data_IF_554290633261
#
_entry.id   IF_554290633261
#
_cell.length_a   1.000
_cell.length_b   1.000
_cell.length_c   1.000
_cell.angle_alpha   90.00
_cell.angle_beta   90.00
_cell.angle_gamma   90.00
#
_symmetry.space_group_name_H-M   'P 1'
#
loop_
_entity.id
_entity.type
_entity.pdbx_description
1 polymer ?
#
# COMPACT_ATOMS: atom_id res chain seq x y z
N UNK A 1 2.10 18.16 -10.95
CA UNK A 1 2.14 16.94 -10.78
C UNK A 1 1.40 15.99 -10.03
N UNK A 2 1.13 15.11 -11.41
CA UNK A 2 -0.02 13.81 -10.91
C UNK A 2 0.57 12.86 -9.74
N UNK A 3 -0.08 12.39 -9.41
CA UNK A 3 0.23 10.96 -8.54
C UNK A 3 1.04 9.99 -9.14
N UNK A 4 1.29 9.16 -10.42
CA UNK A 4 2.08 8.90 -11.19
C UNK A 4 3.54 8.81 -10.99
N UNK A 5 3.61 10.71 -11.18
CA UNK A 5 4.75 11.48 -11.41
C UNK A 5 5.22 11.06 -9.43
N UNK A 6 4.61 11.79 -8.96
CA UNK A 6 5.16 11.49 -7.67
C UNK A 6 5.52 10.07 -7.29
N UNK A 7 4.54 9.26 -7.48
CA UNK A 7 5.42 7.35 -7.14
C UNK A 7 6.83 7.06 -8.01
N UNK A 8 6.99 8.18 -9.47
CA UNK A 8 7.93 7.55 -9.46
C UNK A 8 9.43 8.88 -9.08
N UNK A 9 9.12 10.06 -8.53
CA UNK A 9 9.98 11.07 -7.97
C UNK A 9 10.43 10.03 -6.37
N UNK A 10 9.83 9.89 -5.80
CA UNK A 10 10.13 9.01 -4.51
C UNK A 10 10.49 7.42 -4.69
N UNK A 11 10.28 6.92 -5.63
CA UNK A 11 10.65 5.67 -5.91
C UNK A 11 11.99 5.27 -5.51
N UNK A 12 13.28 6.16 -5.62
CA UNK A 12 14.45 5.69 -5.15
C UNK A 12 14.32 6.07 -3.63
N UNK A 13 13.83 6.55 -2.72
CA UNK A 13 13.51 7.51 -1.24
C UNK A 13 12.38 5.98 -0.70
N UNK A 14 11.81 5.03 -1.56
CA UNK A 14 10.48 4.07 -1.10
C UNK A 14 12.00 2.78 -0.30
N UNK A 15 11.08 2.60 1.05
CA UNK A 15 12.05 1.34 1.26
C UNK A 15 11.66 -0.19 0.37
N UNK A 16 12.52 -1.00 0.16
CA UNK A 16 12.73 -2.25 -0.71
C UNK A 16 11.42 -2.88 -0.99
N UNK A 17 10.41 -2.92 0.21
CA UNK A 17 9.33 -3.10 0.05
C UNK A 17 7.77 -2.02 -0.53
N UNK A 18 8.09 -0.89 0.20
CA UNK A 18 7.27 0.16 -0.52
C UNK A 18 7.66 0.20 -2.00
N UNK A 19 8.80 0.06 -2.45
CA UNK A 19 9.18 0.16 -4.16
C UNK A 19 8.12 -1.27 -4.45
N UNK A 20 8.16 -1.96 -4.08
CA UNK A 20 7.16 -3.16 -4.73
C UNK A 20 5.61 -3.02 -5.19
N UNK A 21 5.62 -2.24 -4.20
CA UNK A 21 3.78 -1.89 -3.93
C UNK A 21 4.00 -0.44 -5.28
N UNK A 22 5.04 -0.07 -5.20
CA UNK A 22 5.49 1.09 -6.54
C UNK A 22 5.11 1.28 -7.90
N UNK A 23 6.45 -0.02 -7.88
CA UNK A 23 6.39 -0.85 -9.22
C UNK A 23 4.81 -1.61 -9.52
N UNK A 24 4.43 -2.05 -8.75
CA UNK A 24 2.66 -2.96 -8.86
C UNK A 24 1.74 -1.79 -9.82
N UNK A 25 1.62 -0.67 -9.29
CA UNK A 25 1.17 0.47 -9.26
C UNK A 25 1.60 1.12 -10.53
N UNK A 26 3.05 1.15 -10.80
CA UNK A 26 3.22 2.25 -12.43
C UNK A 26 2.96 0.92 -13.41
N UNK A 27 2.99 -0.21 -13.00
CA UNK A 27 3.08 -1.66 -14.22
C UNK A 27 1.45 -1.53 -15.09
N UNK A 28 0.08 -1.53 -13.82
CA UNK A 28 -0.49 -1.04 -13.84
C UNK A 28 -1.66 -0.80 -13.18
N UNK A 29 -1.97 0.91 -13.52
CA UNK A 29 -2.03 1.61 -12.59
C UNK A 29 -4.10 1.97 -12.61
N UNK A 30 -4.24 1.48 -13.95
CA UNK A 30 -5.92 1.01 -14.16
C UNK A 30 -6.35 0.30 -13.54
N UNK A 31 -5.66 -0.98 -12.95
CA UNK A 31 -5.66 -2.02 -12.12
C UNK A 31 -6.02 -1.82 -10.51
N UNK A 32 -4.73 -0.74 -10.49
CA UNK A 32 -4.58 -0.52 -8.96
C UNK A 32 -5.89 0.39 -8.46
N UNK A 33 -6.49 0.93 -9.49
CA UNK A 33 -7.64 1.73 -8.73
C UNK A 33 -8.74 0.98 -8.41
N UNK A 34 -8.89 -0.35 -9.19
CA UNK A 34 -10.15 -0.72 -8.57
C UNK A 34 -9.59 -2.28 -7.83
N UNK A 35 -8.52 -2.74 -7.39
CA UNK A 35 -8.16 -3.49 -6.52
C UNK A 35 -8.18 -3.14 -5.13
N UNK A 36 -8.15 -4.09 -4.08
CA UNK A 36 -8.53 -3.70 -2.95
C UNK A 36 -6.93 -3.92 -2.15
N UNK A 37 -7.10 -3.28 -0.77
CA UNK A 37 -5.42 -3.10 -0.29
C UNK A 37 -4.73 -4.46 -0.19
N UNK A 38 -5.62 -5.38 -0.15
CA UNK A 38 -4.94 -7.09 0.39
C UNK A 38 -4.84 -7.50 -1.14
N UNK A 39 -5.40 -7.30 -2.39
CA UNK A 39 -4.90 -7.80 -3.56
C UNK A 39 -3.43 -7.13 -3.83
N UNK A 40 -3.43 -5.83 -3.77
CA UNK A 40 -2.42 -4.88 -3.96
C UNK A 40 -1.26 -5.49 -2.77
N UNK A 41 -1.40 -5.61 -1.56
CA UNK A 41 -0.44 -6.40 -0.55
C UNK A 41 -0.23 -7.85 -1.47
N UNK A 42 -0.90 -8.55 -1.65
CA UNK A 42 -0.25 -9.79 -2.44
C UNK A 42 0.14 -9.55 -3.66
N UNK A 43 -0.28 -9.24 -4.59
CA UNK A 43 0.46 -8.91 -6.27
C UNK A 43 1.97 -8.31 -5.84
N UNK A 44 2.00 -7.23 -4.90
CA UNK A 44 3.31 -6.82 -4.67
C UNK A 44 4.17 -7.61 -3.83
N UNK A 45 3.97 -8.66 -2.82
CA UNK A 45 4.52 -9.51 -2.22
C UNK A 45 4.63 -9.28 -1.01
N UNK A 46 4.04 -7.90 -0.42
CA UNK A 46 3.96 -7.48 0.68
C UNK A 46 2.77 -7.37 1.83
N UNK A 47 3.23 -7.05 2.94
CA UNK A 47 1.63 -7.15 3.87
C UNK A 47 0.92 -5.52 3.79
N UNK A 48 -0.32 -5.74 4.15
CA UNK A 48 -1.02 -4.57 3.83
C UNK A 48 -0.42 -2.76 5.15
N UNK A 49 -0.20 -3.84 5.86
CA UNK A 49 0.51 -2.76 7.10
C UNK A 49 1.47 -1.72 6.09
N UNK A 50 2.19 -2.35 4.81
CA UNK A 50 3.13 -2.10 4.09
C UNK A 50 2.74 -0.80 3.36
N UNK A 51 1.66 -1.45 2.43
CA UNK A 51 0.67 -0.56 1.63
C UNK A 51 0.01 0.24 2.25
N UNK A 52 -0.34 0.24 3.41
CA UNK A 52 -0.69 1.64 4.44
C UNK A 52 0.15 2.51 4.69
N UNK A 53 1.12 2.04 4.89
CA UNK A 53 2.61 2.74 4.90
C UNK A 53 2.76 3.76 4.13
N UNK A 54 2.97 3.31 2.73
CA UNK A 54 3.28 3.67 1.63
C UNK A 54 2.14 4.40 1.20
N UNK A 55 1.11 4.62 1.33
CA UNK A 55 0.03 5.58 1.01
C UNK A 55 0.62 6.34 1.66
N UNK A 56 0.56 6.40 3.54
CA UNK A 56 0.97 7.86 4.31
C UNK A 56 1.83 8.24 3.52
N UNK A 57 3.57 7.90 2.95
CA UNK A 57 4.28 8.43 2.38
C UNK A 57 4.00 9.21 1.44
N UNK A 58 2.98 8.95 0.90
CA UNK A 58 2.57 9.65 -0.47
C UNK A 58 1.75 11.17 -0.13
N UNK A 59 1.92 11.11 1.17
CA UNK A 59 0.67 12.22 1.91
C UNK A 59 -1.16 11.88 1.48
N UNK A 60 -1.29 10.53 1.98
CA UNK A 60 -2.57 10.33 1.60
C UNK A 60 -3.36 9.53 3.06
N UNK A 61 -4.24 9.60 3.23
CA UNK A 61 -4.78 9.67 4.91
C UNK A 61 -4.97 8.09 4.83
N UNK A 62 -4.99 7.33 3.51
CA UNK A 62 -5.45 6.07 3.71
C UNK A 62 -5.43 5.54 1.90
N UNK A 63 -5.83 4.24 2.18
CA UNK A 63 -5.93 3.49 0.77
C UNK A 63 -7.16 3.99 -0.33
N UNK A 64 -7.91 4.48 0.47
CA UNK A 64 -9.27 5.06 -0.43
C UNK A 64 -9.21 6.52 -0.99
N UNK A 65 -8.26 7.09 -0.59
CA UNK A 65 -7.76 8.91 -0.38
C UNK A 65 -6.93 8.31 -1.59
N UNK A 66 -5.75 7.46 -1.46
CA UNK A 66 -5.06 7.08 -2.61
C UNK A 66 -5.16 6.84 -3.51
N UNK A 67 -6.27 6.21 -4.01
CA UNK A 67 -6.97 5.70 -5.38
C UNK A 67 -7.74 6.78 -5.84
N UNK A 68 -8.21 7.95 -4.73
CA UNK A 68 -8.96 9.23 -5.54
C UNK A 68 -7.86 9.99 -6.31
N UNK A 69 -7.33 10.45 -5.71
CA UNK A 69 -5.49 10.87 -6.42
C UNK A 69 -5.01 10.26 -7.68
N UNK A 70 -4.77 8.78 -7.47
CA UNK A 70 -4.44 7.80 -8.14
C UNK A 70 -5.40 7.92 -9.89
N UNK A 71 -6.60 7.64 -9.35
CA UNK A 71 -8.03 7.97 -10.34
C UNK A 71 -7.89 9.00 -10.85
N UNK A 72 -7.53 10.43 -10.28
CA UNK A 72 -7.30 11.55 -10.99
C UNK A 72 -6.21 12.01 -11.89
N UNK A 73 -5.70 11.15 -11.51
CA UNK A 73 -4.06 11.38 -12.41
C UNK A 73 -4.15 10.62 -13.67
N UNK A 74 -4.99 9.56 -13.42
CA UNK A 74 -5.56 8.25 -14.49
C UNK A 74 -6.78 9.64 -15.45
N UNK A 75 -7.39 10.17 -14.70
CA UNK A 75 -8.70 11.50 -15.51
C UNK A 75 -7.96 11.67 -16.32
N UNK A 76 -7.13 12.83 -15.83
CA UNK A 76 -6.36 13.84 -16.67
C UNK A 76 -5.56 13.38 -17.32
N UNK A 77 -5.39 12.12 -17.71
CA UNK A 77 -5.01 11.22 -19.26
C UNK A 77 -6.06 11.06 -20.04
N UNK A 78 -7.16 10.37 -19.73
CA UNK A 78 -8.34 10.01 -20.12
C UNK A 78 -9.51 9.62 -19.71
N UNK A 79 -10.68 10.56 -20.07
CA UNK A 79 -11.84 10.56 -18.97
C UNK A 79 -12.50 9.54 -18.51
N UNK A 80 -12.12 9.15 -17.72
CA UNK A 80 -12.67 7.13 -16.99
C UNK A 80 -13.87 8.07 -15.65
N UNK A 81 -15.03 7.36 -16.97
CA UNK A 81 -16.36 7.51 -16.29
C UNK A 81 -16.60 6.48 -14.84
N UNK A 82 -16.99 7.60 -14.01
CA UNK A 82 -17.16 6.61 -12.64
C UNK A 82 -17.98 5.04 -12.96
N UNK A 83 -17.85 4.24 -12.54
CA UNK A 83 -18.83 3.12 -11.78
C UNK A 83 -18.31 2.41 -10.98
N UNK A 84 -18.41 2.23 -9.54
CA UNK A 84 -18.45 1.24 -8.47
C UNK A 84 -16.70 1.38 -7.93
N UNK A 85 -16.80 2.73 -6.90
CA UNK A 85 -16.03 2.09 -6.10
C UNK A 85 -16.86 1.42 -4.69
N UNK A 86 -16.50 0.03 -4.80
CA UNK A 86 -16.75 -0.79 -3.94
C UNK A 86 -16.31 -0.16 -2.28
N UNK A 87 -16.90 0.46 -1.43
CA UNK A 87 -16.76 1.06 -0.10
C UNK A 87 -16.83 0.25 1.05
N UNK A 88 -15.71 -1.12 0.29
CA UNK A 88 -15.94 -2.42 1.45
C UNK A 88 -14.93 -2.38 2.29
N UNK A 89 -13.59 -1.99 1.75
CA UNK A 89 -12.56 -1.69 3.01
C UNK A 89 -12.45 -0.75 3.91
N UNK A 90 -13.62 -0.97 4.72
CA UNK A 90 -14.17 0.26 5.47
C UNK A 90 -12.92 -0.04 6.84
N UNK A 91 -12.16 0.55 7.06
CA UNK A 91 -11.91 1.01 8.72
C UNK A 91 -10.94 -0.43 9.69
N UNK A 92 -11.63 -1.35 9.46
CA UNK A 92 -11.20 -2.22 10.67
C UNK A 92 -10.08 -3.06 10.77
N UNK A 93 -8.59 -3.11 10.05
CA UNK A 93 -8.07 -3.81 10.51
C UNK A 93 -6.65 -2.76 11.21
N UNK A 94 -7.26 -1.89 12.24
CA UNK A 94 -6.31 -1.72 13.54
C UNK A 94 -6.16 -2.64 14.11
N UNK A 95 -5.88 -3.38 14.19
CA UNK A 95 -4.61 -4.39 15.39
C UNK A 95 -4.32 -5.80 15.05
N UNK A 96 -3.04 -5.99 14.90
CA UNK A 96 -2.34 -6.76 14.36
C UNK A 96 -0.67 -6.41 14.71
N UNK A 97 0.12 -6.34 15.49
CA UNK A 97 1.12 -6.47 16.37
C UNK A 97 2.11 -6.59 14.97
N UNK A 98 2.40 -4.89 14.42
CA UNK A 98 4.12 -4.35 14.16
C UNK A 98 4.80 -4.68 15.26
N UNK A 99 5.63 -5.48 14.42
CA UNK A 99 7.15 -6.16 14.93
C UNK A 99 7.93 -6.54 16.43
N UNK A 100 8.26 -7.47 16.06
CA UNK A 100 9.97 -7.51 16.56
C UNK A 100 10.96 -9.07 16.85
N UNK A 101 11.74 -8.86 15.66
CA UNK A 101 12.67 -10.08 15.74
C UNK A 101 13.67 -9.83 16.43
N UNK A 102 12.98 -10.43 18.16
CA UNK A 102 13.87 -10.56 18.85
C UNK A 102 13.72 -11.73 20.42
N UNK A 103 12.71 -12.01 20.08
CA UNK A 103 12.05 -12.65 21.06
C UNK A 103 12.23 -14.44 20.91
N UNK A 104 12.86 -14.61 19.92
CA UNK A 104 13.29 -16.37 20.04
C UNK A 104 14.44 -16.86 20.87
N UNK A 105 15.49 -16.05 21.64
CA UNK A 105 16.56 -16.55 22.06
C UNK A 105 16.91 -16.46 23.40
N UNK A 106 15.92 -15.94 24.29
CA UNK A 106 15.70 -15.83 25.41
C UNK A 106 14.63 -16.68 26.16
N UNK A 107 13.68 -17.26 25.59
CA UNK A 107 12.58 -18.41 26.53
C UNK A 107 13.10 -19.80 26.14
N UNK A 108 14.20 -20.25 25.65
CA UNK A 108 15.08 -21.58 25.41
C UNK A 108 15.72 -21.51 26.48
N UNK A 109 16.06 -20.39 27.66
CA UNK A 109 17.43 -20.77 28.45
C UNK A 109 16.50 -21.00 29.94
N UNK A 110 15.83 -20.84 30.19
CA UNK A 110 15.31 -20.71 31.87
C UNK A 110 14.17 -21.70 32.26
N UNK A 111 14.16 -22.10 31.34
CA UNK A 111 12.79 -23.74 31.83
C UNK A 111 14.20 -24.29 31.79
N UNK A 112 15.17 -24.85 32.60
CA UNK A 112 14.72 -26.18 33.98
C UNK A 112 15.90 -27.36 32.84
N UNK A 113 17.29 -27.76 33.67
CA UNK A 113 17.30 -27.30 35.34
C UNK A 113 16.80 -29.03 35.50
#
# INVERSE_FOLDING_TARGET
MNMLEKIQSQLEHLSKSERKVAEVILASPDNAIHSSIAAMALEANVSEPTVNRFCRSMDTRGFPDFKLHLAQSLANGTPYVNRNVNEDDSVESYTGKILSPQWQRSIMSSFTG
#
